data_IF_448229153407
#
_entry.id   IF_448229153407
#
_cell.length_a   1.000
_cell.length_b   1.000
_cell.length_c   1.000
_cell.angle_alpha   90.00
_cell.angle_beta   90.00
_cell.angle_gamma   90.00
#
_symmetry.space_group_name_H-M   'P 1'
#
loop_
_entity.id
_entity.type
_entity.pdbx_description
1 polymer ?
#
# COMPACT_ATOMS: atom_id res chain seq x y z
N UNK A 1 5.04 -0.60 -11.85
CA UNK A 1 5.19 -1.75 -10.69
C UNK A 1 4.78 -2.94 -10.50
N UNK A 2 5.28 -4.31 -10.92
CA UNK A 2 4.19 -5.37 -10.78
C UNK A 2 5.08 -5.94 -9.57
N UNK A 3 4.63 -7.05 -8.79
CA UNK A 3 5.20 -7.93 -8.03
C UNK A 3 6.49 -8.62 -7.86
N UNK A 4 6.28 -8.81 -9.46
CA UNK A 4 7.47 -9.85 -9.86
C UNK A 4 9.18 -8.55 -9.48
N UNK A 5 9.24 -7.34 -10.27
CA UNK A 5 10.29 -6.14 -10.00
C UNK A 5 10.33 -6.12 -8.03
N UNK A 6 9.22 -5.77 -7.88
CA UNK A 6 9.41 -5.70 -6.31
C UNK A 6 10.07 -6.93 -5.65
N UNK A 7 9.76 -7.71 -5.63
CA UNK A 7 10.52 -9.51 -5.57
C UNK A 7 12.03 -9.57 -6.15
N UNK A 8 12.04 -9.30 -7.22
CA UNK A 8 13.46 -9.16 -7.43
C UNK A 8 14.82 -8.23 -7.07
N UNK A 9 13.90 -6.72 -6.65
CA UNK A 9 14.89 -5.74 -6.01
C UNK A 9 15.00 -6.24 -4.61
N UNK A 10 14.18 -6.89 -3.73
CA UNK A 10 14.36 -7.42 -2.81
C UNK A 10 15.18 -8.63 -2.32
N UNK A 11 15.73 -9.50 -3.28
CA UNK A 11 17.07 -10.27 -4.06
C UNK A 11 18.30 -9.43 -3.57
N UNK A 12 18.33 -8.67 -4.81
CA UNK A 12 19.64 -7.77 -4.80
C UNK A 12 19.84 -6.52 -3.60
N UNK A 13 19.01 -6.43 -3.17
CA UNK A 13 19.20 -5.18 -1.99
C UNK A 13 19.90 -5.95 -0.55
N UNK A 14 19.67 -7.49 -0.18
CA UNK A 14 21.01 -7.99 0.08
C UNK A 14 20.75 -7.53 1.90
N UNK A 15 20.81 -6.72 2.43
CA UNK A 15 20.71 -6.38 3.92
C UNK A 15 19.02 -5.55 4.08
N UNK A 16 19.20 -6.21 5.55
CA UNK A 16 17.63 -5.83 6.42
C UNK A 16 17.57 -4.40 6.02
N UNK A 17 18.25 -3.53 6.34
CA UNK A 17 18.37 -1.82 6.61
C UNK A 17 17.77 -1.21 4.85
N UNK A 18 18.42 -1.73 4.07
CA UNK A 18 18.20 -1.91 2.89
C UNK A 18 16.49 -1.68 2.19
N UNK A 19 16.57 -3.46 2.98
CA UNK A 19 15.00 -3.72 2.22
C UNK A 19 13.96 -2.94 3.75
N UNK A 20 14.20 -2.64 4.72
CA UNK A 20 13.05 -1.46 5.02
C UNK A 20 12.98 -0.31 4.81
N UNK A 21 14.18 0.67 4.12
CA UNK A 21 14.43 1.70 3.60
C UNK A 21 13.61 1.46 2.55
N UNK A 22 13.66 0.66 1.69
CA UNK A 22 12.67 0.45 0.19
C UNK A 22 11.34 0.33 0.78
N UNK A 23 11.46 -0.50 1.80
CA UNK A 23 9.18 -0.42 2.12
C UNK A 23 9.25 0.96 2.19
N UNK A 24 9.57 1.90 3.25
CA UNK A 24 9.05 3.34 3.21
C UNK A 24 8.98 3.86 2.50
N UNK A 25 10.11 4.09 1.49
CA UNK A 25 9.91 4.37 0.38
C UNK A 25 8.90 4.18 -0.58
N UNK A 26 8.53 2.88 -0.61
CA UNK A 26 7.33 2.48 -1.43
C UNK A 26 6.40 3.03 -0.64
N UNK A 27 6.18 3.15 0.74
CA UNK A 27 4.96 3.63 1.32
C UNK A 27 5.06 4.92 0.92
N UNK A 28 5.75 5.89 1.07
CA UNK A 28 5.54 7.40 0.70
C UNK A 28 5.37 7.84 -0.60
N UNK A 29 5.78 6.83 -1.60
CA UNK A 29 5.30 6.91 -2.88
C UNK A 29 3.64 6.93 -3.45
N UNK A 30 2.73 6.52 -2.47
CA UNK A 30 1.53 6.12 -2.40
C UNK A 30 0.73 7.27 -2.48
N UNK A 31 -0.18 7.28 -3.53
CA UNK A 31 -1.37 8.44 -3.10
C UNK A 31 -1.68 9.12 -1.66
N UNK A 32 -2.20 9.71 -1.54
CA UNK A 32 -2.79 10.47 -0.58
C UNK A 32 -4.03 10.04 -0.25
N UNK A 33 -4.85 9.22 1.07
CA UNK A 33 -5.70 8.70 1.01
C UNK A 33 -6.88 9.47 1.07
N UNK A 34 -7.72 10.10 0.69
CA UNK A 34 -9.09 11.02 1.04
C UNK A 34 -9.87 10.85 2.09
N UNK A 35 -9.64 11.87 3.03
CA UNK A 35 -10.26 11.90 4.67
C UNK A 35 -11.47 11.22 4.79
N UNK A 36 -12.33 11.74 3.70
CA UNK A 36 -13.52 11.12 3.68
C UNK A 36 -13.41 9.40 4.24
N UNK A 37 -12.51 8.66 3.45
CA UNK A 37 -12.48 7.31 3.51
C UNK A 37 -11.54 6.66 4.86
N UNK A 38 -11.40 7.73 5.91
CA UNK A 38 -10.74 7.01 6.92
C UNK A 38 -11.83 6.71 7.98
N UNK A 39 -12.68 6.13 7.28
CA UNK A 39 -14.19 5.42 8.40
C UNK A 39 -13.21 4.01 9.36
N UNK A 40 -14.72 3.68 10.20
CA UNK A 40 -14.18 2.81 10.91
C UNK A 40 -14.64 1.61 10.05
N UNK A 41 -15.21 1.84 9.05
CA UNK A 41 -15.18 0.45 7.93
C UNK A 41 -14.73 0.16 7.21
N UNK A 42 -13.66 1.44 6.93
CA UNK A 42 -12.28 0.89 5.97
C UNK A 42 -10.87 0.88 6.90
N UNK A 43 -11.18 0.85 8.43
CA UNK A 43 -10.11 0.65 9.57
C UNK A 43 -9.95 -1.01 9.49
N UNK A 44 -8.77 -1.17 9.27
CA UNK A 44 -8.24 -2.11 9.72
C UNK A 44 -7.81 -2.75 11.13
N UNK A 45 -8.84 -3.73 11.32
CA UNK A 45 -9.09 -4.08 12.89
C UNK A 45 -7.95 -5.22 13.12
N UNK A 46 -6.72 -4.65 14.72
CA UNK A 46 -6.04 -5.87 15.21
C UNK A 46 -4.70 -5.33 14.40
N UNK A 47 -4.72 -4.19 14.11
CA UNK A 47 -2.94 -3.38 13.71
C UNK A 47 -2.72 -2.73 14.78
N UNK A 48 -1.58 -2.53 15.52
CA UNK A 48 -0.39 -1.71 16.19
C UNK A 48 -0.63 -0.24 16.01
N UNK A 49 -0.88 -0.15 14.52
CA UNK A 49 -0.99 1.33 13.91
C UNK A 49 -2.57 1.32 13.65
N UNK A 50 -2.99 2.60 13.34
CA UNK A 50 -4.00 3.15 12.98
C UNK A 50 -4.29 3.21 11.10
N UNK A 51 -4.03 2.16 10.35
CA UNK A 51 -4.79 1.92 9.52
C UNK A 51 -5.91 1.71 8.70
N UNK A 52 -5.85 2.43 7.44
CA UNK A 52 -7.35 2.23 7.04
C UNK A 52 -7.10 1.72 5.24
N UNK A 53 -8.23 0.93 4.71
CA UNK A 53 -7.52 0.41 3.26
C UNK A 53 -8.99 0.33 2.68
N UNK A 54 -9.08 0.97 1.25
CA UNK A 54 -10.52 1.06 0.83
C UNK A 54 -10.29 1.07 -0.85
N UNK A 55 -11.05 -0.30 -1.08
CA UNK A 55 -10.88 -0.98 -2.13
C UNK A 55 -11.93 -0.20 -3.43
N UNK A 56 -11.76 0.27 -4.71
CA UNK A 56 -12.76 1.01 -5.64
C UNK A 56 -12.64 0.46 -6.85
N UNK A 57 -13.37 -0.07 -7.82
CA UNK A 57 -13.84 -0.32 -8.99
C UNK A 57 -12.62 0.43 -9.68
N UNK A 58 -11.27 -0.26 -11.22
CA UNK A 58 -10.79 0.54 -12.46
C UNK A 58 -11.98 1.70 -12.92
N UNK A 59 -11.62 2.49 -13.06
CA UNK A 59 -12.41 3.63 -14.14
C UNK A 59 -12.56 3.27 -15.26
N UNK A 60 -11.49 2.78 -16.23
CA UNK A 60 -11.55 1.47 -16.87
C UNK A 60 -11.63 0.54 -16.87
N UNK A 61 -11.75 -0.45 -16.12
CA UNK A 61 -12.33 -1.42 -16.23
C UNK A 61 -12.71 -2.10 -14.70
N UNK A 62 -14.15 -2.05 -14.46
CA UNK A 62 -14.65 -2.68 -13.46
C UNK A 62 -14.27 -3.84 -12.71
N UNK A 63 -13.85 -4.81 -13.46
CA UNK A 63 -12.83 -6.57 -12.63
C UNK A 63 -11.74 -5.66 -12.20
N UNK A 64 -10.71 -4.44 -12.86
CA UNK A 64 -9.87 -4.11 -11.87
C UNK A 64 -10.25 -3.44 -10.83
N UNK A 65 -9.54 -3.94 -9.40
CA UNK A 65 -9.87 -3.48 -8.45
C UNK A 65 -9.06 -2.54 -7.83
N UNK A 66 -8.65 -1.09 -7.50
CA UNK A 66 -7.54 -0.50 -7.32
C UNK A 66 -8.36 -0.07 -5.37
N UNK A 67 -6.89 0.51 -4.41
CA UNK A 67 -6.97 0.64 -3.58
C UNK A 67 -6.62 1.75 -2.94
N UNK A 68 -7.12 2.99 -2.52
CA UNK A 68 -6.36 3.52 -1.41
C UNK A 68 -5.40 2.77 0.21
N UNK A 69 -4.73 3.39 -0.03
CA UNK A 69 -4.24 2.95 1.87
C UNK A 69 -3.69 4.25 2.45
N UNK A 70 -3.85 4.18 4.00
CA UNK A 70 -3.34 5.42 4.59
C UNK A 70 -2.46 4.67 6.15
N UNK A 71 -1.67 4.89 7.09
CA UNK A 71 -1.07 4.35 8.53
C UNK A 71 -0.80 4.79 9.18
#
# INVERSE_FOLDING_TARGET
MNLDEVVEIFDILGDWEQRYQYLVELGEKLPPMPEEYKTEENKVKGCMSQVWVKAYPGAEDPNRIHFYGDC
#
